data_IF_609112713272
#
_entry.id   IF_609112713272
#
_cell.length_a   1.000
_cell.length_b   1.000
_cell.length_c   1.000
_cell.angle_alpha   90.00
_cell.angle_beta   90.00
_cell.angle_gamma   90.00
#
_symmetry.space_group_name_H-M   'P 1'
#
loop_
_entity.id
_entity.type
_entity.pdbx_description
1 polymer ?
#
# COMPACT_ATOMS: atom_id res chain seq x y z
N UNK A 1 -44.56 -21.87 1.72
CA UNK A 1 -43.14 -21.73 1.12
C UNK A 1 -43.13 -20.81 3.11
N UNK A 2 -42.15 -21.30 3.70
CA UNK A 2 -41.91 -21.09 5.21
C UNK A 2 -40.71 -19.73 5.44
N UNK A 3 -39.93 -19.91 4.31
CA UNK A 3 -39.14 -18.84 4.54
C UNK A 3 -38.12 -19.12 3.33
N UNK A 4 -36.98 -18.17 3.34
CA UNK A 4 -35.83 -18.50 2.50
C UNK A 4 -34.42 -18.60 2.98
N UNK A 5 -33.49 -18.95 2.99
CA UNK A 5 -32.55 -19.26 3.90
C UNK A 5 -31.33 -17.74 3.74
N UNK A 6 -31.20 -17.50 4.79
CA UNK A 6 -30.50 -15.98 4.90
C UNK A 6 -29.24 -16.07 3.35
N UNK A 7 -28.51 -16.64 3.29
CA UNK A 7 -27.68 -16.70 2.57
C UNK A 7 -27.96 -16.36 1.18
N UNK A 8 -28.36 -18.10 0.85
CA UNK A 8 -28.60 -18.23 -0.73
C UNK A 8 -29.83 -17.87 -1.09
N UNK A 9 -30.98 -17.54 -0.80
CA UNK A 9 -32.30 -17.23 -0.21
C UNK A 9 -32.89 -18.71 -0.72
N UNK A 10 -32.59 -20.19 -0.69
CA UNK A 10 -33.30 -21.47 -0.71
C UNK A 10 -34.30 -21.41 -0.30
N UNK A 11 -35.08 -21.67 -0.61
CA UNK A 11 -36.16 -22.13 -0.32
C UNK A 11 -36.62 -23.62 0.23
N UNK A 12 -36.70 -22.86 1.74
CA UNK A 12 -37.28 -23.94 2.76
C UNK A 12 -38.39 -24.93 2.91
N UNK A 13 -38.39 -26.29 3.00
CA UNK A 13 -39.57 -27.08 3.16
C UNK A 13 -40.64 -26.25 4.39
N UNK A 14 -41.72 -26.36 3.64
CA UNK A 14 -43.20 -26.02 4.78
C UNK A 14 -43.57 -27.49 4.96
N UNK A 15 -43.89 -28.22 5.77
CA UNK A 15 -44.68 -29.50 6.05
C UNK A 15 -46.12 -29.21 5.53
N UNK A 16 -46.28 -28.21 5.01
CA UNK A 16 -47.85 -27.73 4.18
C UNK A 16 -47.54 -27.99 2.25
N UNK A 17 -46.33 -28.05 1.91
CA UNK A 17 -45.77 -28.38 0.77
C UNK A 17 -45.44 -29.55 0.49
N UNK A 18 -46.24 -30.18 -0.45
CA UNK A 18 -46.01 -31.30 -1.11
C UNK A 18 -45.01 -31.23 -2.08
N UNK A 19 -43.83 -31.84 -2.15
CA UNK A 19 -42.78 -31.58 -2.73
C UNK A 19 -43.23 -31.01 -4.06
N UNK A 20 -43.26 -29.78 -4.39
CA UNK A 20 -43.06 -28.78 -5.51
C UNK A 20 -41.47 -29.29 -6.77
N UNK A 21 -41.53 -30.22 -7.61
CA UNK A 21 -40.37 -30.35 -8.29
C UNK A 21 -39.97 -28.35 -8.49
N UNK A 22 -41.00 -28.01 -8.83
CA UNK A 22 -40.00 -26.25 -8.84
C UNK A 22 -39.41 -25.61 -8.42
N UNK A 23 -39.65 -26.01 -6.62
CA UNK A 23 -38.36 -25.33 -6.04
C UNK A 23 -37.27 -26.19 -5.64
N UNK A 24 -37.84 -27.82 -5.86
CA UNK A 24 -36.13 -28.02 -6.31
C UNK A 24 -35.20 -27.56 -7.57
N UNK A 25 -35.92 -27.44 -8.45
CA UNK A 25 -35.27 -26.69 -9.62
C UNK A 25 -34.84 -25.51 -9.65
N UNK A 26 -35.48 -24.73 -9.10
CA UNK A 26 -34.82 -23.17 -8.12
C UNK A 26 -34.07 -22.99 -7.23
N UNK A 27 -33.82 -24.13 -6.54
CA UNK A 27 -32.59 -23.82 -5.07
C UNK A 27 -31.31 -24.32 -6.49
N UNK A 28 -31.66 -26.03 -6.97
CA UNK A 28 -30.73 -26.34 -7.64
C UNK A 28 -30.13 -24.95 -8.72
N UNK A 29 -30.70 -24.21 -9.38
CA UNK A 29 -30.60 -23.18 -10.46
C UNK A 29 -29.15 -22.51 -9.38
N UNK A 30 -29.93 -21.97 -7.78
CA UNK A 30 -29.27 -20.94 -7.20
C UNK A 30 -27.75 -21.67 -6.81
N UNK A 31 -27.97 -23.18 -6.38
CA UNK A 31 -26.71 -23.80 -6.03
C UNK A 31 -25.83 -23.55 -7.25
N UNK A 32 -26.55 -24.03 -8.05
CA UNK A 32 -25.18 -23.77 -9.43
C UNK A 32 -24.55 -22.04 -10.24
N UNK A 33 -25.62 -21.35 -9.67
CA UNK A 33 -25.15 -20.07 -9.97
C UNK A 33 -24.28 -19.32 -8.77
N UNK A 34 -24.07 -19.98 -7.56
CA UNK A 34 -23.17 -19.69 -6.76
C UNK A 34 -22.17 -20.34 -5.36
N UNK A 35 -21.57 -21.06 -6.62
CA UNK A 35 -20.12 -21.89 -5.88
C UNK A 35 -19.19 -21.26 -4.61
N UNK A 36 -19.07 -21.93 -4.01
CA UNK A 36 -18.35 -21.40 -3.07
C UNK A 36 -17.14 -21.68 -2.90
N UNK A 37 -16.23 -20.88 -2.59
CA UNK A 37 -14.57 -21.05 -2.90
C UNK A 37 -14.36 -22.12 -2.64
N UNK A 38 -13.56 -23.05 -3.84
CA UNK A 38 -12.96 -24.38 -3.62
C UNK A 38 -11.52 -23.89 -2.51
N UNK A 39 -11.96 -24.24 -1.84
CA UNK A 39 -10.37 -24.68 -0.70
C UNK A 39 -9.05 -25.42 -1.16
N UNK A 40 -8.29 -24.98 -1.07
CA UNK A 40 -7.03 -25.71 -1.70
C UNK A 40 -5.91 -25.22 -1.10
N UNK A 41 -4.66 -25.57 -1.42
CA UNK A 41 -2.90 -24.90 -1.44
C UNK A 41 -2.80 -24.66 -2.93
N UNK A 42 -1.54 -23.50 -2.30
CA UNK A 42 -1.01 -23.05 -4.26
C UNK A 42 -0.26 -24.63 -4.91
N UNK A 43 -0.05 -25.52 -4.19
CA UNK A 43 0.23 -26.92 -5.18
C UNK A 43 -0.53 -27.52 -5.39
N UNK A 44 -2.06 -27.49 -4.91
CA UNK A 44 -3.35 -28.12 -5.03
C UNK A 44 -4.26 -27.22 -5.50
N UNK A 45 -4.55 -26.76 -6.48
CA UNK A 45 -4.94 -25.57 -7.72
C UNK A 45 -5.72 -26.72 -8.46
N UNK A 46 -7.23 -26.90 -8.92
CA UNK A 46 -7.69 -27.43 -9.60
C UNK A 46 -7.49 -27.16 -11.02
N UNK A 47 -7.09 -28.17 -11.94
CA UNK A 47 -6.99 -27.81 -13.13
C UNK A 47 -8.69 -27.66 -13.83
N UNK A 48 -8.85 -26.57 -14.19
CA UNK A 48 -10.14 -26.23 -14.65
C UNK A 48 -10.39 -26.05 -16.40
N UNK A 49 -11.12 -25.81 -16.52
CA UNK A 49 -11.57 -25.48 -18.23
C UNK A 49 -12.18 -24.13 -18.50
N UNK A 50 -12.58 -23.34 -19.16
CA UNK A 50 -13.11 -22.46 -19.79
C UNK A 50 -14.53 -21.99 -18.70
N UNK A 51 -15.40 -23.89 -18.56
CA UNK A 51 -16.57 -23.30 -18.11
C UNK A 51 -16.59 -23.25 -16.98
N UNK A 52 -15.48 -23.03 -16.11
CA UNK A 52 -15.56 -22.25 -14.55
C UNK A 52 -14.81 -21.20 -14.41
N UNK A 53 -14.84 -20.36 -15.54
CA UNK A 53 -14.57 -18.92 -15.55
C UNK A 53 -15.60 -18.41 -14.57
N UNK A 54 -14.79 -17.14 -13.77
CA UNK A 54 -15.29 -16.64 -12.88
C UNK A 54 -15.87 -17.32 -11.08
N UNK A 55 -15.39 -19.13 -10.98
CA UNK A 55 -14.76 -19.86 -10.09
C UNK A 55 -13.91 -18.96 -9.23
N UNK A 56 -14.49 -19.31 -8.17
CA UNK A 56 -13.35 -18.76 -6.96
C UNK A 56 -12.27 -20.09 -6.14
N UNK A 57 -11.28 -19.71 -5.94
CA UNK A 57 -10.32 -21.14 -4.61
C UNK A 57 -10.03 -19.99 -3.85
N UNK A 58 -9.80 -20.79 -2.40
CA UNK A 58 -9.05 -19.88 -1.33
C UNK A 58 -8.01 -20.26 -0.65
N UNK A 59 -6.50 -20.22 -1.11
CA UNK A 59 -5.51 -21.00 -0.43
C UNK A 59 -5.07 -20.06 0.59
N UNK A 60 -4.54 -21.53 1.54
CA UNK A 60 -5.21 -22.00 2.96
C UNK A 60 -3.21 -22.02 3.31
N UNK A 61 -2.21 -21.78 2.21
CA UNK A 61 -1.16 -21.68 2.88
C UNK A 61 -0.75 -20.03 2.13
N UNK A 62 -1.02 -19.61 1.40
CA UNK A 62 -0.73 -18.30 0.56
C UNK A 62 -1.89 -17.12 1.57
N UNK A 63 -3.08 -18.11 1.78
CA UNK A 63 -3.93 -16.54 2.43
C UNK A 63 -4.65 -15.90 0.75
N UNK A 64 -4.57 -16.90 -0.35
CA UNK A 64 -5.04 -15.68 -1.65
C UNK A 64 -6.40 -16.50 -2.01
N UNK A 65 -7.05 -15.52 -2.39
CA UNK A 65 -8.54 -15.25 -3.24
C UNK A 65 -8.30 -15.21 -4.64
N UNK A 66 -8.22 -16.85 -5.45
CA UNK A 66 -8.01 -16.15 -6.95
C UNK A 66 -9.24 -16.48 -7.56
N UNK A 67 -9.74 -16.08 -8.94
CA UNK A 67 -10.51 -16.33 -9.43
C UNK A 67 -10.09 -16.41 -10.75
N UNK A 68 -10.89 -17.94 -11.88
CA UNK A 68 -10.37 -18.60 -12.64
C UNK A 68 -10.90 -17.61 -13.65
N UNK A 69 -10.04 -17.17 -14.68
CA UNK A 69 -10.48 -16.78 -16.00
C UNK A 69 -10.64 -17.42 -17.36
N UNK A 70 -10.82 -18.48 -17.06
CA UNK A 70 -11.16 -19.82 -18.11
C UNK A 70 -9.67 -20.14 -18.75
N UNK A 71 -8.58 -19.21 -18.51
CA UNK A 71 -7.21 -19.82 -18.64
C UNK A 71 -5.81 -19.99 -17.32
N UNK A 72 -6.12 -19.21 -16.64
CA UNK A 72 -5.31 -18.76 -15.58
C UNK A 72 -6.20 -18.60 -14.93
N UNK A 73 -5.38 -18.65 -13.23
CA UNK A 73 -5.83 -18.15 -11.78
C UNK A 73 -5.29 -16.76 -11.84
N UNK A 74 -6.10 -15.66 -11.52
CA UNK A 74 -5.83 -14.35 -10.90
C UNK A 74 -6.21 -14.13 -9.45
N UNK A 75 -5.60 -13.12 -9.04
CA UNK A 75 -6.28 -12.51 -7.76
C UNK A 75 -6.93 -12.03 -7.54
N UNK A 76 -8.26 -11.78 -7.03
CA UNK A 76 -9.40 -11.35 -6.88
C UNK A 76 -9.08 -9.55 -6.65
N UNK A 77 -8.95 -8.74 -7.53
CA UNK A 77 -8.87 -7.01 -7.17
C UNK A 77 -9.30 -7.07 -5.72
N UNK A 78 -9.02 -7.72 -4.47
CA UNK A 78 -9.01 -6.73 -2.89
C UNK A 78 -7.97 -4.98 -3.19
N UNK A 79 -8.89 -4.30 -2.51
CA UNK A 79 -8.37 -2.73 -2.57
C UNK A 79 -7.01 -3.39 -2.06
N UNK A 80 -5.76 -2.19 -3.07
CA UNK A 80 -4.82 -2.74 -2.99
C UNK A 80 -4.04 -2.52 -1.71
N UNK A 81 -3.35 -3.14 -1.27
CA UNK A 81 -3.17 -3.36 0.65
C UNK A 81 -2.23 -2.12 1.14
N UNK A 82 -2.43 -1.26 1.88
CA UNK A 82 -2.38 -0.43 2.26
C UNK A 82 -1.41 0.06 3.57
N UNK A 83 -0.40 -0.03 3.71
CA UNK A 83 0.70 0.07 5.20
C UNK A 83 0.90 1.29 5.26
N UNK A 84 0.21 1.59 6.70
CA UNK A 84 0.74 3.17 7.17
C UNK A 84 2.07 3.28 8.16
N UNK A 85 2.35 4.12 8.10
CA UNK A 85 3.80 4.53 8.82
C UNK A 85 4.10 5.45 9.21
N UNK A 86 4.99 5.80 10.15
CA UNK A 86 5.23 7.36 10.84
C UNK A 86 6.45 7.28 11.69
N UNK A 87 6.81 8.75 11.58
CA UNK A 87 8.25 8.87 12.42
C UNK A 87 8.59 10.18 13.22
N UNK A 88 9.06 10.34 13.75
CA UNK A 88 8.97 11.82 14.71
C UNK A 88 10.73 12.08 14.97
N UNK A 89 11.64 11.81 14.44
CA UNK A 89 13.15 11.85 15.34
C UNK A 89 13.52 13.81 14.99
N UNK A 90 13.55 13.61 15.80
CA UNK A 90 14.82 14.93 16.62
C UNK A 90 16.42 15.14 15.82
N UNK A 91 16.50 15.70 14.92
CA UNK A 91 18.03 15.59 14.34
C UNK A 91 17.99 17.30 14.10
N UNK A 92 19.31 17.10 13.99
CA UNK A 92 20.23 18.57 13.27
C UNK A 92 20.94 17.63 11.89
N UNK A 93 20.58 18.73 11.53
CA UNK A 93 21.43 18.33 9.66
C UNK A 93 22.45 19.54 9.37
N UNK A 94 23.72 19.37 9.52
CA UNK A 94 24.71 20.13 8.63
C UNK A 94 24.69 20.17 7.37
N UNK A 95 25.60 21.17 7.10
CA UNK A 95 26.02 20.60 5.18
C UNK A 95 26.23 19.24 4.90
N UNK A 96 25.70 19.28 3.67
CA UNK A 96 25.68 18.16 2.97
C UNK A 96 25.50 16.63 3.81
N UNK A 97 24.74 16.83 4.68
CA UNK A 97 24.49 16.03 5.53
C UNK A 97 22.76 15.01 5.31
N UNK A 98 23.14 13.54 5.23
CA UNK A 98 21.93 12.63 4.36
C UNK A 98 21.16 12.13 5.87
N UNK A 99 19.92 12.06 6.30
CA UNK A 99 19.30 10.90 6.80
C UNK A 99 18.46 10.40 6.41
N UNK A 100 18.39 9.20 6.89
CA UNK A 100 17.05 8.10 6.62
C UNK A 100 16.11 7.93 7.63
N UNK A 101 14.95 7.83 7.46
CA UNK A 101 13.97 7.31 8.15
C UNK A 101 13.06 6.31 7.90
N UNK A 102 13.43 5.61 8.60
CA UNK A 102 11.91 4.13 8.39
C UNK A 102 10.78 4.54 9.09
N UNK A 103 9.74 4.50 8.48
CA UNK A 103 8.43 4.55 8.47
C UNK A 103 7.92 3.61 9.08
N UNK A 104 7.93 2.76 8.61
CA UNK A 104 7.07 0.91 8.85
C UNK A 104 8.17 0.23 8.16
N UNK A 105 7.68 -1.20 8.66
CA UNK A 105 7.65 -2.62 8.15
C UNK A 105 6.88 -3.60 7.58
N UNK A 106 6.49 -4.05 6.26
CA UNK A 106 5.19 -4.44 6.16
C UNK A 106 5.78 -5.60 5.07
N UNK A 107 5.09 -6.72 5.22
CA UNK A 107 5.58 -7.99 4.23
C UNK A 107 4.36 -8.02 2.92
N UNK A 108 5.27 -8.65 2.42
CA UNK A 108 4.48 -8.58 0.80
C UNK A 108 4.27 -10.07 0.67
N UNK A 109 3.00 -10.94 0.36
CA UNK A 109 3.54 -12.08 0.01
C UNK A 109 3.91 -12.35 -1.81
N UNK A 110 3.79 -11.52 -2.37
CA UNK A 110 4.49 -11.20 -3.83
C UNK A 110 5.35 -10.13 -4.79
N UNK A 111 5.90 -10.12 -5.38
CA UNK A 111 5.90 -9.27 -6.11
C UNK A 111 5.43 -7.78 -6.59
N UNK A 112 6.31 -6.76 -6.96
CA UNK A 112 5.06 -5.60 -7.69
C UNK A 112 6.08 -4.59 -7.28
N UNK A 113 5.17 -3.34 -7.51
CA UNK A 113 5.51 -1.73 -7.96
C UNK A 113 4.99 -1.38 -5.99
N UNK A 114 5.70 -0.85 -5.57
CA UNK A 114 5.16 -0.05 -4.57
C UNK A 114 5.23 1.89 -4.51
N UNK A 115 3.56 1.98 -4.53
CA UNK A 115 3.98 3.53 -4.68
C UNK A 115 3.75 4.28 -3.19
N UNK A 116 4.63 5.24 -2.58
CA UNK A 116 4.72 5.34 -1.37
C UNK A 116 4.31 6.89 -1.36
N UNK A 117 3.35 7.38 -0.77
CA UNK A 117 2.61 8.92 -0.41
C UNK A 117 3.23 9.23 0.85
N UNK A 118 3.89 10.69 1.18
CA UNK A 118 4.14 10.56 2.72
C UNK A 118 4.21 12.47 2.61
N UNK A 119 3.51 12.76 3.90
CA UNK A 119 3.24 13.95 4.43
C UNK A 119 4.01 14.31 5.81
N UNK A 120 5.29 15.37 5.13
CA UNK A 120 6.60 15.64 5.61
C UNK A 120 6.46 16.74 6.53
N UNK A 121 6.06 16.69 7.90
CA UNK A 121 6.44 18.16 9.02
C UNK A 121 7.92 18.31 8.74
N UNK A 122 8.40 19.06 8.70
CA UNK A 122 9.57 20.04 9.35
C UNK A 122 10.32 21.14 10.12
N UNK A 123 10.91 21.18 11.05
CA UNK A 123 10.50 22.24 11.51
C UNK A 123 12.29 22.77 11.60
N UNK A 124 11.97 24.03 10.64
CA UNK A 124 13.89 24.27 10.07
C UNK A 124 14.55 25.34 11.63
N UNK A 125 15.50 25.64 11.81
CA UNK A 125 15.62 26.48 12.65
C UNK A 125 17.26 26.91 11.71
N UNK A 126 17.53 27.92 10.94
CA UNK A 126 18.92 28.16 10.49
C UNK A 126 19.00 29.88 10.38
N UNK A 127 20.11 30.07 10.42
CA UNK A 127 20.42 32.05 9.76
C UNK A 127 20.37 31.95 8.74
N UNK A 128 20.57 30.93 7.86
CA UNK A 128 21.09 31.30 6.33
C UNK A 128 20.06 30.78 5.69
N UNK A 129 19.69 30.58 4.31
CA UNK A 129 18.93 30.08 3.59
C UNK A 129 19.05 28.80 3.40
N UNK A 130 17.96 28.14 3.58
CA UNK A 130 18.75 26.06 3.34
C UNK A 130 18.12 25.63 2.25
N UNK A 131 18.45 24.30 1.50
CA UNK A 131 17.25 23.54 1.14
C UNK A 131 17.34 22.76 1.75
N UNK A 132 16.43 21.82 1.80
CA UNK A 132 16.03 20.64 2.21
C UNK A 132 15.25 19.74 0.74
N UNK A 133 15.86 19.03 0.37
CA UNK A 133 15.31 18.24 -0.20
C UNK A 133 14.95 16.31 0.64
N UNK A 134 13.88 15.94 -0.25
CA UNK A 134 13.14 14.81 0.32
C UNK A 134 12.77 13.85 -0.61
N UNK A 135 13.40 12.64 -0.44
CA UNK A 135 12.53 11.37 -1.05
C UNK A 135 12.03 10.28 -0.40
N UNK A 136 11.61 9.34 -0.93
CA UNK A 136 10.89 8.09 -0.56
C UNK A 136 11.99 7.39 -0.41
N UNK A 137 12.20 6.07 0.61
CA UNK A 137 12.66 5.38 0.60
C UNK A 137 11.77 4.12 0.81
N UNK A 138 12.21 2.88 -0.47
CA UNK A 138 11.98 1.59 0.32
C UNK A 138 13.11 0.92 -0.19
N UNK A 139 12.96 0.34 0.95
CA UNK A 139 14.52 -0.76 1.63
C UNK A 139 16.13 -0.05 1.75
N UNK A 140 15.79 1.14 1.72
CA UNK A 140 16.92 2.08 2.12
C UNK A 140 17.87 2.84 0.44
N UNK A 141 16.94 2.37 -0.05
CA UNK A 141 17.09 3.28 -1.45
C UNK A 141 16.19 3.99 -1.73
N UNK A 142 16.27 5.18 -2.52
CA UNK A 142 15.23 6.08 -3.04
C UNK A 142 14.26 5.45 -4.03
N UNK A 143 13.34 6.11 -3.69
CA UNK A 143 12.23 5.73 -4.40
C UNK A 143 11.51 6.78 -5.42
N UNK A 144 11.47 6.62 -6.56
CA UNK A 144 11.61 8.08 -7.56
C UNK A 144 9.65 7.96 -8.59
N UNK A 145 9.75 9.08 -8.50
CA UNK A 145 8.20 8.80 -9.94
C UNK A 145 8.61 10.10 -10.73
N UNK A 146 9.39 9.73 -11.36
CA UNK A 146 9.65 10.69 -12.66
C UNK A 146 11.00 11.18 -11.74
N UNK A 147 10.87 12.31 -12.32
CA UNK A 147 12.42 13.15 -12.66
C UNK A 147 12.50 13.89 -11.02
N UNK A 148 11.69 14.06 -9.97
CA UNK A 148 12.37 14.81 -8.86
C UNK A 148 11.73 13.85 -7.60
N UNK A 149 12.60 14.64 -6.66
CA UNK A 149 12.39 14.45 -5.42
C UNK A 149 11.89 15.69 -5.03
N UNK A 150 11.14 15.71 -3.75
CA UNK A 150 10.50 17.06 -3.08
C UNK A 150 11.42 18.25 -3.25
N UNK A 151 11.70 19.35 -2.95
CA UNK A 151 12.13 19.84 -2.08
C UNK A 151 11.64 21.20 -1.65
N UNK A 152 12.49 22.28 -0.88
CA UNK A 152 11.73 23.38 -0.39
C UNK A 152 12.85 24.15 -0.18
N UNK A 153 13.17 25.73 -0.56
CA UNK A 153 13.92 26.31 0.27
C UNK A 153 13.04 26.94 1.09
N UNK A 154 14.48 27.30 2.31
CA UNK A 154 13.95 27.79 3.37
C UNK A 154 14.38 29.04 3.59
N UNK A 155 14.02 30.59 3.21
CA UNK A 155 14.61 31.70 2.71
C UNK A 155 14.41 32.24 3.96
N UNK A 156 16.04 32.96 4.36
CA UNK A 156 16.38 34.08 5.59
C UNK A 156 15.60 35.45 4.84
N UNK A 157 14.64 35.34 6.06
CA UNK A 157 14.35 36.87 6.30
C UNK A 157 15.12 38.04 6.91
N UNK A 158 15.79 37.38 7.90
CA UNK A 158 15.66 38.37 8.89
C UNK A 158 17.88 38.15 9.09
N UNK A 159 18.22 39.40 8.74
CA UNK A 159 19.85 39.42 8.97
C UNK A 159 20.79 39.55 10.50
N UNK A 160 19.61 39.10 11.47
CA UNK A 160 19.97 39.86 12.66
C UNK A 160 19.65 38.12 14.22
N UNK A 161 20.29 37.05 13.55
CA UNK A 161 21.32 36.44 14.07
C UNK A 161 20.35 35.61 15.68
N UNK A 162 18.56 36.09 15.37
CA UNK A 162 17.95 35.30 16.32
C UNK A 162 17.27 33.90 15.15
N UNK A 163 17.75 32.82 15.72
CA UNK A 163 17.12 31.30 14.83
C UNK A 163 15.35 31.38 15.12
N UNK A 164 15.11 31.39 14.19
CA UNK A 164 14.19 31.32 13.86
C UNK A 164 13.25 29.84 13.07
N UNK A 165 12.21 29.79 14.52
CA UNK A 165 11.12 27.98 13.89
C UNK A 165 10.32 28.65 12.71
N UNK A 166 10.62 27.91 12.00
CA UNK A 166 9.12 27.59 10.59
C UNK A 166 8.82 26.33 10.61
N UNK A 167 8.17 26.12 10.52
CA UNK A 167 7.43 24.88 10.15
C UNK A 167 6.73 24.23 8.56
N UNK A 168 7.04 22.95 8.09
CA UNK A 168 6.94 23.55 6.45
C UNK A 168 6.16 22.07 6.19
N UNK A 169 5.41 21.49 5.23
CA UNK A 169 4.56 20.83 4.95
C UNK A 169 4.60 20.53 3.54
N UNK A 170 5.68 19.54 3.34
CA UNK A 170 6.14 18.51 2.28
C UNK A 170 5.40 17.22 2.10
N UNK A 171 5.06 17.38 0.62
CA UNK A 171 4.42 16.51 0.25
C UNK A 171 5.73 15.20 -0.23
N UNK A 172 5.90 13.94 -0.16
CA UNK A 172 6.75 13.34 -0.77
C UNK A 172 6.34 12.27 -1.83
N UNK A 173 6.50 11.77 -3.11
CA UNK A 173 5.80 10.53 -3.56
C UNK A 173 7.03 9.86 -4.30
N UNK A 174 7.29 8.34 -4.30
CA UNK A 174 7.69 7.90 -5.61
C UNK A 174 7.20 6.24 -5.25
N UNK A 175 8.08 5.10 -6.03
CA UNK A 175 7.86 4.14 -6.48
C UNK A 175 8.97 3.40 -6.80
N UNK A 176 8.84 2.51 -6.45
CA UNK A 176 9.64 0.94 -6.65
C UNK A 176 9.41 0.06 -6.74
N UNK A 177 10.10 -0.92 -7.37
CA UNK A 177 10.01 -2.81 -7.63
C UNK A 177 10.69 -2.83 -6.53
N UNK A 178 9.65 -3.82 -5.92
CA UNK A 178 10.13 -4.95 -4.96
C UNK A 178 9.62 -6.34 -5.22
N UNK A 179 10.08 -7.60 -4.59
CA UNK A 179 10.36 -8.79 -4.53
C UNK A 179 8.78 -8.69 -3.25
N UNK A 180 8.62 -10.89 -3.62
CA UNK A 180 8.12 -10.69 -2.17
C UNK A 180 9.05 -10.80 -0.94
N UNK A 181 7.97 -10.59 0.18
CA UNK A 181 9.20 -10.32 1.41
C UNK A 181 8.95 -9.36 2.35
N UNK A 182 9.53 -8.71 3.29
CA UNK A 182 9.63 -8.22 4.38
C UNK A 182 10.59 -6.65 3.43
N UNK A 183 9.83 -6.05 3.65
CA UNK A 183 10.01 -4.75 3.12
C UNK A 183 9.87 -3.66 3.78
N UNK A 184 10.54 -2.21 3.82
CA UNK A 184 10.59 -0.90 4.90
C UNK A 184 10.68 -0.03 3.95
N UNK A 185 9.70 0.98 4.85
CA UNK A 185 9.18 1.89 3.63
C UNK A 185 9.72 3.10 4.91
N UNK A 186 10.11 4.47 4.26
CA UNK A 186 10.78 5.56 5.00
C UNK A 186 10.92 6.90 4.16
N UNK A 187 11.74 7.90 4.77
CA UNK A 187 12.27 9.02 3.73
C UNK A 187 13.30 9.53 3.91
N UNK A 188 14.17 9.91 3.03
CA UNK A 188 15.70 10.17 2.65
C UNK A 188 15.59 11.70 2.96
N UNK A 189 15.94 12.57 3.81
CA UNK A 189 16.26 13.87 4.00
C UNK A 189 17.48 14.50 3.94
N UNK A 190 17.75 15.33 2.72
CA UNK A 190 19.46 16.13 2.74
C UNK A 190 19.42 17.28 2.53
N UNK A 191 20.35 17.91 2.88
CA UNK A 191 21.11 19.62 2.51
C UNK A 191 22.17 18.97 1.12
N UNK A 192 21.53 19.91 0.42
CA UNK A 192 22.85 19.71 -0.60
C UNK A 192 23.99 20.82 -0.52
N UNK A 193 25.35 20.10 -1.35
CA UNK A 193 26.69 20.66 -1.27
C UNK A 193 26.67 22.30 -1.91
N UNK A 194 25.67 22.85 -3.25
CA UNK A 194 25.65 24.10 -3.40
C UNK A 194 24.67 24.94 -2.63
N UNK A 195 24.18 24.42 -2.12
CA UNK A 195 23.47 25.56 -0.93
C UNK A 195 24.49 26.11 -0.13
N UNK A 196 24.31 27.94 0.11
CA UNK A 196 25.22 29.27 0.64
C UNK A 196 24.77 28.81 1.74
N UNK A 197 24.89 27.85 3.06
CA UNK A 197 24.30 27.56 4.38
C UNK A 197 25.84 26.52 4.21
N UNK A 198 26.36 27.24 5.49
CA UNK A 198 27.22 26.33 6.36
C UNK A 198 26.71 26.13 7.75
N UNK A 199 25.75 26.15 7.97
CA UNK A 199 25.00 25.89 9.60
C UNK A 199 23.69 26.04 9.44
N UNK A 200 22.98 24.67 9.66
CA UNK A 200 21.52 25.32 10.01
C UNK A 200 20.82 23.84 10.76
N UNK A 201 19.41 23.84 11.65
CA UNK A 201 19.29 22.90 11.61
C UNK A 201 17.70 22.29 11.48
N UNK A 202 17.44 21.44 10.87
CA UNK A 202 16.41 20.82 10.33
C UNK A 202 15.82 19.62 11.01
N UNK A 203 14.64 19.73 12.16
CA UNK A 203 14.29 18.78 12.99
C UNK A 203 13.32 18.32 11.83
N UNK A 204 12.67 17.30 11.31
CA UNK A 204 11.54 15.99 11.13
C UNK A 204 10.63 16.14 12.21
N UNK A 205 9.63 16.69 12.43
CA UNK A 205 8.29 17.28 13.32
C UNK A 205 7.58 15.46 13.35
N UNK A 206 7.19 15.70 12.16
CA UNK A 206 6.44 14.17 11.49
C UNK A 206 6.83 13.94 10.43
N UNK A 207 6.21 12.94 9.91
CA UNK A 207 6.55 12.21 8.67
C UNK A 207 5.67 11.04 8.68
N UNK A 208 4.41 11.06 8.00
CA UNK A 208 3.49 9.75 8.18
C UNK A 208 2.96 10.09 6.87
N UNK A 209 2.58 8.57 6.17
CA UNK A 209 2.19 8.03 5.19
C UNK A 209 1.72 7.11 4.97
N UNK A 210 1.74 6.41 3.69
CA UNK A 210 1.31 5.01 3.26
C UNK A 210 2.41 4.73 2.24
N UNK A 211 2.57 3.50 1.99
CA UNK A 211 3.28 1.85 1.03
C UNK A 211 1.32 1.46 0.32
N UNK A 212 1.56 1.55 -0.81
CA UNK A 212 0.45 1.06 -1.76
C UNK A 212 0.80 -0.05 -2.95
N UNK A 213 0.85 -0.78 -2.77
CA UNK A 213 1.02 -1.81 -4.05
C UNK A 213 -0.09 -1.86 -5.17
N UNK A 214 0.63 -1.01 -6.56
CA UNK A 214 0.03 -0.48 -7.57
C UNK A 214 0.00 -1.13 -8.86
N UNK A 215 1.01 -2.36 -8.67
CA UNK A 215 0.90 -3.33 -9.98
C UNK A 215 0.32 -4.81 -9.63
N UNK A 216 -0.03 -4.68 -10.75
CA UNK A 216 -0.33 -6.60 -10.56
C UNK A 216 0.00 -7.37 -11.69
N UNK A 217 1.77 -7.31 -11.78
CA UNK A 217 2.40 -8.35 -12.41
C UNK A 217 2.36 -9.86 -11.62
N UNK A 218 1.31 -10.16 -11.39
CA UNK A 218 1.09 -11.74 -11.43
C UNK A 218 1.48 -12.35 -12.89
N UNK A 219 2.98 -12.63 -12.62
CA UNK A 219 3.67 -12.88 -14.14
C UNK A 219 3.03 -14.71 -13.56
#
# INVERSE_FOLDING_TARGET
MSGTTPRLGLKTFDQSDPFLRGDFNDNNARLDAYPGHFICTSQSRPAWGPAQSGMRIYETDTRRELEWRGTQWREVLSAPPVFPGYARPNITLGLDSHVYYKLGTFNLNRPGSLMVNLAVEVAVQSLYTMNLYFRTQIDGADALLGDGGSYIRVEQVHTSGSGWQRTYMVPVMGMRSVSAGSHNFGIHMWTQLGSTTKTGSARLVTARGTALLVNSTDT
#
